data_IF_939056005454
#
_entry.id   IF_939056005454
#
_cell.length_a   1.000
_cell.length_b   1.000
_cell.length_c   1.000
_cell.angle_alpha   90.00
_cell.angle_beta   90.00
_cell.angle_gamma   90.00
#
_symmetry.space_group_name_H-M   'P 1'
#
loop_
_entity.id
_entity.type
_entity.pdbx_description
1 polymer ?
#
# COMPACT_ATOMS: atom_id res chain seq x y z
N UNK A 1 10.73 -2.27 23.78
CA UNK A 1 10.25 -1.19 23.33
C UNK A 1 10.25 0.27 24.80
N UNK A 2 11.25 1.06 23.81
CA UNK A 2 12.12 2.14 24.93
C UNK A 2 10.42 2.75 24.95
N UNK A 3 10.53 3.25 26.33
CA UNK A 3 9.67 4.28 26.98
C UNK A 3 9.68 5.78 26.50
N UNK A 4 9.52 6.48 25.53
CA UNK A 4 9.46 7.82 25.31
C UNK A 4 8.63 8.39 26.71
N UNK A 5 9.06 9.19 27.47
CA UNK A 5 8.36 10.12 28.23
C UNK A 5 7.57 11.35 27.79
N UNK A 6 6.44 11.82 28.62
CA UNK A 6 5.86 13.39 27.73
C UNK A 6 6.69 14.10 28.13
N UNK A 7 7.84 14.15 28.66
CA UNK A 7 8.97 15.51 28.65
C UNK A 7 9.72 15.64 27.41
N UNK A 8 10.36 14.36 27.09
CA UNK A 8 11.07 13.74 25.85
C UNK A 8 10.11 14.33 24.94
N UNK A 9 8.94 13.74 24.80
CA UNK A 9 7.84 14.03 23.06
C UNK A 9 7.85 15.93 23.43
N UNK A 10 7.17 16.45 24.49
CA UNK A 10 7.46 17.44 24.39
C UNK A 10 8.31 18.16 23.86
N UNK A 11 9.35 18.46 24.27
CA UNK A 11 10.23 19.04 23.50
C UNK A 11 10.66 18.51 22.27
N UNK A 12 10.51 17.65 21.55
CA UNK A 12 10.90 17.33 20.53
C UNK A 12 9.64 18.01 19.52
N UNK A 13 8.25 18.20 20.21
CA UNK A 13 7.37 19.05 19.34
C UNK A 13 7.12 20.52 19.89
N UNK A 14 7.76 20.78 20.65
CA UNK A 14 7.41 22.27 21.14
C UNK A 14 6.04 22.60 21.97
N UNK A 15 5.81 21.13 22.89
CA UNK A 15 4.64 21.10 23.57
C UNK A 15 5.15 21.82 24.66
N UNK A 16 3.99 21.83 25.56
CA UNK A 16 3.76 21.66 27.05
C UNK A 16 3.21 20.99 27.89
N UNK A 17 3.83 20.44 28.66
CA UNK A 17 3.47 19.41 29.82
C UNK A 17 3.59 19.68 30.83
N UNK A 18 2.45 19.55 31.90
CA UNK A 18 2.88 20.04 33.27
C UNK A 18 3.66 19.31 34.04
N UNK A 19 4.32 19.44 34.61
CA UNK A 19 5.55 18.65 35.77
C UNK A 19 4.99 17.35 36.44
N UNK A 20 4.26 17.60 36.81
CA UNK A 20 3.45 16.56 37.45
C UNK A 20 3.43 15.25 36.85
N UNK A 21 3.19 15.54 35.33
CA UNK A 21 2.83 14.53 34.24
C UNK A 21 3.90 14.02 33.39
N UNK A 22 5.13 15.23 33.65
CA UNK A 22 6.54 15.20 32.70
C UNK A 22 7.05 13.58 32.77
N UNK A 23 6.97 12.88 33.27
CA UNK A 23 7.85 11.90 33.61
C UNK A 23 7.12 10.53 33.49
N UNK A 24 5.89 10.94 33.17
CA UNK A 24 4.90 9.37 32.76
C UNK A 24 6.02 9.20 31.08
N UNK A 25 5.91 7.61 31.31
CA UNK A 25 6.20 6.91 29.95
C UNK A 25 4.75 6.68 28.95
N UNK A 26 4.54 6.59 27.99
CA UNK A 26 4.18 5.40 26.67
C UNK A 26 4.41 5.03 25.99
N UNK A 27 4.17 4.08 24.99
CA UNK A 27 4.09 3.14 24.36
C UNK A 27 3.61 3.50 22.98
N UNK A 28 3.61 3.90 22.19
CA UNK A 28 3.11 4.08 20.42
C UNK A 28 2.22 5.07 20.72
N UNK A 29 1.32 5.13 19.66
CA UNK A 29 0.24 5.94 19.90
C UNK A 29 -1.17 5.48 19.39
N UNK A 30 -2.03 6.13 19.37
CA UNK A 30 -3.57 5.61 18.31
C UNK A 30 -4.07 7.43 18.73
N UNK A 31 -5.12 7.30 17.67
CA UNK A 31 -6.46 7.93 17.39
C UNK A 31 -7.53 7.61 17.51
N UNK A 32 -7.91 6.41 17.98
CA UNK A 32 -9.14 5.66 17.85
C UNK A 32 -8.94 4.61 19.05
N UNK A 33 -10.18 5.05 19.83
CA UNK A 33 -10.35 4.81 21.53
C UNK A 33 -11.00 3.45 20.90
N UNK A 34 -11.54 2.62 20.14
CA UNK A 34 -12.13 0.98 19.66
C UNK A 34 -10.72 0.41 19.90
N UNK A 35 -9.69 0.59 18.98
CA UNK A 35 -8.56 -0.11 18.82
C UNK A 35 -7.49 0.18 19.56
N UNK A 36 -7.43 0.97 20.45
CA UNK A 36 -6.26 1.33 21.45
C UNK A 36 -6.26 0.79 22.51
N UNK A 37 -4.80 0.45 22.25
CA UNK A 37 -4.12 -0.40 23.76
C UNK A 37 -3.57 0.38 25.24
N UNK A 38 -3.84 0.12 26.25
CA UNK A 38 -3.07 0.38 27.44
C UNK A 38 -1.85 1.36 26.98
N UNK A 39 -1.62 2.63 28.04
CA UNK A 39 -0.24 2.69 27.97
C UNK A 39 0.02 3.30 26.57
N UNK A 40 -0.51 3.72 25.63
CA UNK A 40 -0.59 4.23 24.61
C UNK A 40 -0.88 6.01 24.61
N UNK A 41 0.21 6.97 23.64
CA UNK A 41 -0.70 8.51 23.60
C UNK A 41 -1.77 8.28 22.85
N UNK A 42 -2.83 9.16 23.29
CA UNK A 42 -3.97 9.23 22.51
C UNK A 42 -3.76 9.98 21.59
N UNK A 43 -3.74 10.51 20.63
CA UNK A 43 -3.77 11.55 19.68
C UNK A 43 -5.38 12.25 19.30
N UNK A 44 -5.40 13.76 20.00
CA UNK A 44 -6.67 14.69 19.61
C UNK A 44 -7.05 15.15 18.60
N UNK A 45 -6.52 14.43 17.39
CA UNK A 45 -7.19 15.16 16.31
C UNK A 45 -8.31 15.74 15.90
N UNK A 46 -8.60 16.71 14.95
CA UNK A 46 -9.99 17.41 14.34
C UNK A 46 -10.22 16.82 12.91
N UNK A 47 -11.40 16.01 13.14
CA UNK A 47 -11.84 15.55 11.91
C UNK A 47 -13.22 15.84 11.83
N UNK A 48 -14.02 14.01 11.24
CA UNK A 48 -15.84 14.71 11.45
C UNK A 48 -16.26 14.61 12.59
N UNK A 49 -15.59 14.26 13.71
CA UNK A 49 -15.84 14.45 14.90
C UNK A 49 -14.54 15.08 15.33
N UNK A 50 -14.87 15.65 16.47
CA UNK A 50 -13.01 15.96 17.55
C UNK A 50 -12.69 14.76 18.36
N UNK A 51 -11.62 14.66 18.33
CA UNK A 51 -11.01 13.63 19.21
C UNK A 51 -10.76 14.15 20.48
N UNK A 52 -10.87 15.48 20.39
CA UNK A 52 -10.90 16.01 22.15
C UNK A 52 -12.23 16.07 23.30
N UNK A 53 -13.23 15.19 22.36
CA UNK A 53 -14.37 14.57 22.82
C UNK A 53 -14.33 13.38 23.50
N UNK A 54 -13.05 12.59 23.09
CA UNK A 54 -12.75 10.94 23.48
C UNK A 54 -11.64 10.81 24.01
N UNK A 55 -11.12 12.15 24.66
CA UNK A 55 -9.73 12.14 25.72
C UNK A 55 -10.54 11.40 27.10
N UNK A 56 -11.21 12.07 27.46
CA UNK A 56 -11.91 10.75 28.86
C UNK A 56 -11.95 9.47 28.30
N UNK A 57 -12.59 9.08 27.25
CA UNK A 57 -13.15 7.62 26.75
C UNK A 57 -11.41 6.82 27.06
N UNK A 58 -10.51 7.98 26.38
CA UNK A 58 -9.24 7.10 25.91
C UNK A 58 -8.27 6.91 27.63
N UNK A 59 -8.73 8.03 28.26
CA UNK A 59 -7.68 7.57 29.81
C UNK A 59 -8.90 6.35 30.58
N UNK A 60 -9.93 6.27 30.07
CA UNK A 60 -10.55 5.44 31.17
C UNK A 60 -10.48 4.13 30.88
N UNK A 61 -9.71 4.16 29.05
CA UNK A 61 -9.21 2.77 28.51
C UNK A 61 -8.11 2.16 29.06
N UNK A 62 -7.19 3.12 29.55
CA UNK A 62 -6.13 3.50 29.84
C UNK A 62 -4.53 4.20 29.07
N UNK A 63 -5.24 5.12 28.16
CA UNK A 63 -4.40 5.88 27.53
C UNK A 63 -2.70 6.42 28.64
N UNK A 64 -1.72 6.51 28.28
CA UNK A 64 -0.97 7.47 29.30
C UNK A 64 -0.52 8.68 29.25
N UNK A 65 -1.44 9.15 28.15
CA UNK A 65 -1.27 10.68 27.97
C UNK A 65 -2.29 11.04 26.63
N UNK A 66 -2.61 12.38 26.48
CA UNK A 66 -3.27 12.50 25.33
C UNK A 66 -2.23 13.76 24.76
N UNK A 67 -2.38 13.92 23.37
CA UNK A 67 -1.72 14.99 22.44
C UNK A 67 -2.80 15.46 21.91
N UNK A 68 -2.94 16.76 22.48
CA UNK A 68 -4.15 18.15 22.13
C UNK A 68 -3.35 19.64 21.72
N UNK A 69 -5.00 20.29 21.48
CA UNK A 69 -4.64 21.45 21.08
C UNK A 69 -5.60 21.88 21.99
N UNK A 70 -6.42 21.92 23.08
CA UNK A 70 -6.69 22.48 24.10
C UNK A 70 -7.01 21.33 25.12
N UNK A 71 -7.27 22.11 26.45
CA UNK A 71 -7.14 21.74 28.49
C UNK A 71 -8.99 20.94 27.97
N UNK A 72 -8.71 19.27 28.06
CA UNK A 72 -10.01 19.09 28.41
C UNK A 72 -9.90 17.79 29.81
N UNK A 73 -10.45 18.46 30.64
CA UNK A 73 -10.14 17.90 32.15
C UNK A 73 -8.99 18.02 32.52
N UNK A 74 -8.82 17.30 33.98
CA UNK A 74 -7.30 17.01 34.46
C UNK A 74 -6.67 15.79 34.46
N UNK A 75 -5.95 15.41 33.05
CA UNK A 75 -5.41 14.39 32.65
C UNK A 75 -3.93 14.92 32.19
N UNK A 76 -2.77 13.68 32.00
CA UNK A 76 -1.85 13.44 31.84
C UNK A 76 -1.75 14.22 29.95
N UNK A 77 -1.33 15.27 29.53
CA UNK A 77 -1.32 15.96 28.57
C UNK A 77 -0.30 16.63 28.19
N UNK A 78 0.17 16.50 26.55
CA UNK A 78 0.74 17.19 25.71
C UNK A 78 -0.17 18.54 25.19
N UNK A 79 0.29 19.63 25.34
CA UNK A 79 -0.28 20.58 24.80
C UNK A 79 0.36 21.26 23.37
N UNK A 80 -0.17 21.02 22.32
CA UNK A 80 0.40 21.63 21.80
C UNK A 80 -0.68 22.45 20.15
N UNK A 81 -0.30 23.11 19.47
CA UNK A 81 -1.00 24.15 18.55
C UNK A 81 -1.66 22.82 17.67
N UNK A 82 -1.07 22.54 16.96
CA UNK A 82 -1.79 21.06 16.29
C UNK A 82 -1.04 19.87 16.45
N UNK A 83 -2.00 18.85 16.73
CA UNK A 83 -1.71 17.50 17.29
C UNK A 83 -0.89 16.95 16.05
N UNK A 84 -1.48 16.88 14.68
CA UNK A 84 -0.91 16.07 13.53
C UNK A 84 0.43 16.40 13.57
N UNK A 85 0.87 17.59 13.48
CA UNK A 85 2.49 18.14 13.35
C UNK A 85 3.06 17.66 14.14
N UNK A 86 2.65 18.08 15.48
CA UNK A 86 3.24 17.60 16.90
C UNK A 86 3.75 16.41 16.31
N UNK A 87 2.71 14.96 16.59
CA UNK A 87 2.81 13.91 15.64
C UNK A 87 3.99 13.68 14.96
N UNK A 88 3.69 14.06 13.70
CA UNK A 88 5.16 13.98 12.78
C UNK A 88 6.08 14.18 13.76
N UNK A 89 6.52 15.52 14.40
CA UNK A 89 7.78 15.83 15.01
C UNK A 89 8.17 14.63 16.11
N UNK A 90 7.59 14.32 16.99
CA UNK A 90 7.86 13.19 17.51
C UNK A 90 8.62 12.27 16.77
N UNK A 91 7.93 11.63 15.74
CA UNK A 91 7.90 10.67 14.82
C UNK A 91 9.01 10.61 14.45
N UNK A 92 9.54 11.79 13.76
CA UNK A 92 10.85 12.24 13.56
C UNK A 92 11.93 12.13 14.41
N UNK A 93 11.90 12.86 15.50
CA UNK A 93 13.43 12.64 16.36
C UNK A 93 12.98 11.09 16.99
N UNK A 94 11.47 10.05 17.16
CA UNK A 94 12.19 8.68 17.42
C UNK A 94 12.83 8.27 16.78
N UNK A 95 12.74 8.01 15.26
CA UNK A 95 13.14 7.31 14.41
C UNK A 95 14.91 8.19 14.52
N UNK A 96 14.94 9.17 14.80
CA UNK A 96 16.81 9.78 14.82
C UNK A 96 17.04 9.09 15.93
N UNK A 97 16.20 8.71 17.28
CA UNK A 97 16.53 8.00 18.45
C UNK A 97 16.79 6.70 18.47
N UNK A 98 16.41 6.36 17.53
CA UNK A 98 16.07 4.87 17.14
C UNK A 98 17.76 4.57 16.40
N UNK A 99 17.82 5.35 15.68
CA UNK A 99 19.01 5.53 14.73
C UNK A 99 18.65 4.22 13.59
N UNK A 100 17.51 3.70 13.05
CA UNK A 100 17.15 2.75 11.80
C UNK A 100 17.96 3.02 10.43
N UNK A 101 18.24 2.46 9.73
CA UNK A 101 17.76 3.06 8.56
C UNK A 101 16.53 3.19 7.89
N UNK A 102 16.39 3.56 7.22
CA UNK A 102 15.28 4.20 6.70
C UNK A 102 15.34 3.42 4.98
N UNK A 103 13.73 2.65 4.96
CA UNK A 103 13.69 2.83 3.06
C UNK A 103 12.14 2.91 3.12
N UNK A 104 11.97 4.08 2.53
CA UNK A 104 10.57 4.84 1.78
C UNK A 104 10.69 3.91 0.53
N UNK A 105 9.07 3.43 0.54
CA UNK A 105 8.37 3.25 -0.56
C UNK A 105 7.36 3.56 -1.09
N UNK A 106 7.26 4.56 -2.41
CA UNK A 106 5.88 4.59 -2.99
C UNK A 106 5.76 4.26 -4.35
N UNK A 107 4.81 4.91 -5.16
CA UNK A 107 4.10 4.72 -6.26
C UNK A 107 2.53 4.26 -6.41
N UNK A 108 1.94 4.40 -7.75
CA UNK A 108 0.78 3.85 -8.24
C UNK A 108 -0.03 2.91 -7.39
N UNK A 109 1.06 1.64 -8.28
CA UNK A 109 0.21 0.22 -7.80
C UNK A 109 1.70 -0.03 -7.00
N UNK A 110 1.20 -1.34 -6.05
CA UNK A 110 1.91 -1.98 -5.44
C UNK A 110 3.12 -1.83 -4.71
N UNK A 111 2.84 -0.56 -3.80
CA UNK A 111 3.12 -0.15 -3.14
C UNK A 111 2.87 -0.90 -1.55
N UNK A 112 2.03 -1.47 -1.06
CA UNK A 112 2.07 -2.69 0.21
C UNK A 112 2.96 -4.09 -0.04
N UNK A 113 2.81 -4.07 -1.59
CA UNK A 113 3.19 -5.24 -1.53
C UNK A 113 4.83 -5.70 -2.07
N UNK A 114 4.92 -4.60 -2.31
CA UNK A 114 6.85 -4.17 -2.21
C UNK A 114 7.16 -3.40 -0.87
N UNK A 115 6.81 -2.94 -0.24
CA UNK A 115 7.20 -2.99 1.21
C UNK A 115 6.90 -4.15 2.00
N UNK A 116 6.17 -4.59 1.60
CA UNK A 116 5.87 -6.40 2.20
C UNK A 116 7.36 -7.21 1.94
N UNK A 117 7.61 -7.19 0.53
CA UNK A 117 8.37 -7.95 -0.48
C UNK A 117 10.35 -7.65 0.51
N UNK A 118 10.14 -6.11 0.25
CA UNK A 118 11.05 -5.63 1.18
C UNK A 118 11.80 -5.77 2.56
N UNK A 119 11.02 -5.77 3.30
CA UNK A 119 10.60 -6.36 4.48
C UNK A 119 11.08 -7.77 4.88
N UNK A 120 10.40 -8.70 3.73
CA UNK A 120 10.78 -10.04 3.83
C UNK A 120 12.26 -10.85 3.65
N UNK A 121 12.61 -9.49 2.59
CA UNK A 121 14.14 -9.72 2.27
C UNK A 121 15.05 -9.24 3.37
N UNK A 122 14.69 -8.14 4.15
CA UNK A 122 15.26 -7.81 4.95
C UNK A 122 15.82 -8.27 6.44
N UNK A 123 14.73 -8.72 6.59
CA UNK A 123 13.98 -9.54 7.74
C UNK A 123 14.89 -11.29 7.92
N UNK A 124 15.84 -11.27 6.60
CA UNK A 124 16.55 -12.06 6.59
C UNK A 124 17.95 -11.90 7.41
N UNK A 125 18.34 -10.52 7.24
CA UNK A 125 19.92 -10.06 7.94
C UNK A 125 19.63 -8.76 8.95
N UNK A 126 18.50 -8.25 9.26
CA UNK A 126 18.28 -7.44 9.91
C UNK A 126 16.70 -7.33 11.31
N UNK A 127 17.10 -6.51 11.87
CA UNK A 127 15.93 -6.71 12.90
C UNK A 127 14.63 -5.37 12.03
N UNK A 128 13.57 -6.43 11.37
CA UNK A 128 13.27 -4.96 10.54
C UNK A 128 11.90 -4.41 11.07
N UNK A 129 11.99 -3.56 11.14
CA UNK A 129 10.18 -2.88 11.46
C UNK A 129 9.35 -2.14 10.16
N UNK A 130 7.97 -2.46 9.59
CA UNK A 130 7.53 -1.61 8.84
C UNK A 130 6.17 -1.31 8.88
N UNK A 131 5.34 -0.05 8.21
CA UNK A 131 4.19 0.53 8.30
C UNK A 131 3.57 -0.62 8.44
N UNK A 132 2.76 -0.60 8.97
CA UNK A 132 1.74 -1.61 9.09
C UNK A 132 0.05 -1.62 7.89
N UNK A 133 -0.48 -2.46 7.57
CA UNK A 133 -1.39 -2.47 6.81
C UNK A 133 -1.36 -0.86 5.75
N UNK A 134 -1.96 -0.10 5.60
CA UNK A 134 -2.14 0.93 5.01
C UNK A 134 -1.76 2.41 5.50
N UNK A 135 -1.18 2.30 6.85
CA UNK A 135 -0.77 3.45 7.58
C UNK A 135 0.44 4.25 7.07
N UNK A 136 0.31 4.95 5.74
CA UNK A 136 1.43 5.62 4.91
C UNK A 136 0.53 6.70 4.31
N UNK A 137 0.08 7.64 5.88
CA UNK A 137 0.07 9.02 5.47
C UNK A 137 0.42 9.88 6.83
N UNK A 138 -0.33 10.67 6.77
CA UNK A 138 0.57 11.83 7.98
C UNK A 138 0.32 11.52 9.13
N UNK A 139 -0.99 10.52 9.28
CA UNK A 139 -1.38 10.20 10.95
C UNK A 139 -0.56 8.65 11.05
N UNK A 140 -1.16 8.13 9.67
CA UNK A 140 -0.48 6.14 10.38
C UNK A 140 0.80 6.23 10.19
N UNK A 141 1.87 6.61 9.04
CA UNK A 141 2.95 6.33 9.42
C UNK A 141 3.86 6.98 10.65
N UNK A 142 3.65 8.07 11.50
CA UNK A 142 4.08 8.52 12.75
C UNK A 142 3.73 7.87 13.62
N UNK A 143 2.48 7.03 13.60
CA UNK A 143 2.09 5.91 14.51
C UNK A 143 2.73 4.99 14.49
N UNK A 144 2.97 4.70 13.46
CA UNK A 144 3.41 3.13 13.02
C UNK A 144 5.27 3.27 13.81
N UNK A 145 5.68 4.46 13.60
CA UNK A 145 7.13 4.70 13.96
C UNK A 145 7.09 4.70 15.20
N UNK A 146 6.18 5.33 16.08
CA UNK A 146 6.03 5.25 17.86
C UNK A 146 5.61 4.00 18.54
N UNK A 147 5.40 3.04 17.58
CA UNK A 147 5.17 1.79 17.63
C UNK A 147 6.33 0.70 17.14
N UNK A 148 7.75 1.21 16.69
CA UNK A 148 8.47 0.52 16.63
C UNK A 148 9.58 0.03 17.76
N UNK A 149 10.19 -1.17 17.97
CA UNK A 149 11.10 -1.52 18.84
C UNK A 149 12.06 -0.88 18.57
N UNK A 150 12.83 -0.55 19.68
CA UNK A 150 14.23 0.09 19.85
C UNK A 150 15.05 -0.67 19.23
N UNK A 151 15.23 -1.57 19.03
CA UNK A 151 16.21 -2.79 18.31
C UNK A 151 16.07 -2.54 16.99
N UNK A 152 15.19 -1.91 16.42
CA UNK A 152 14.93 -1.90 14.70
C UNK A 152 16.12 -1.36 14.50
N UNK A 153 17.00 -2.34 13.43
CA UNK A 153 18.20 -1.92 12.30
C UNK A 153 17.64 -1.05 11.35
N UNK A 154 16.12 -2.21 10.43
CA UNK A 154 15.94 -0.95 9.25
C UNK A 154 14.54 -1.05 9.57
N UNK A 155 14.10 0.28 8.86
CA UNK A 155 13.03 0.67 9.34
C UNK A 155 12.09 0.50 7.61
N UNK A 156 11.28 0.35 6.98
CA UNK A 156 10.20 0.23 5.72
C UNK A 156 9.28 0.70 5.76
N UNK A 157 9.11 2.27 5.22
CA UNK A 157 8.09 2.88 5.16
C UNK A 157 7.39 3.13 4.25
N UNK A 158 6.23 2.84 3.83
CA UNK A 158 4.98 2.95 2.67
C UNK A 158 4.69 4.67 2.50
N UNK A 159 4.95 5.19 2.00
CA UNK A 159 4.13 6.79 1.83
C UNK A 159 3.16 6.48 0.51
N UNK A 160 1.58 6.99 0.38
CA UNK A 160 0.95 7.15 0.68
C UNK A 160 0.42 8.96 -0.14
N UNK A 161 -0.02 8.85 -1.30
CA UNK A 161 -0.74 10.39 -1.37
C UNK A 161 -2.06 10.82 -1.82
N UNK A 162 -2.30 11.48 -2.12
CA UNK A 162 -3.78 12.13 -2.68
C UNK A 162 -3.27 13.25 -3.05
N UNK A 163 -2.48 14.23 -2.89
CA UNK A 163 -2.11 15.66 -3.44
C UNK A 163 -0.47 15.90 -3.44
N UNK A 164 -0.47 16.63 -4.19
CA UNK A 164 0.85 17.61 -3.74
C UNK A 164 1.40 17.99 -2.40
N UNK A 165 2.64 18.43 -2.04
CA UNK A 165 3.31 17.90 -0.86
C UNK A 165 3.20 17.21 0.77
N UNK A 166 1.93 15.87 0.08
CA UNK A 166 2.08 15.08 1.11
C UNK A 166 3.29 13.83 1.18
N UNK A 167 3.55 13.49 0.23
CA UNK A 167 5.37 12.97 -0.13
C UNK A 167 6.01 13.75 0.64
N UNK A 168 5.97 15.19 0.23
CA UNK A 168 7.55 15.91 0.94
C UNK A 168 7.50 15.84 2.74
N UNK A 169 5.99 15.94 3.00
CA UNK A 169 6.17 15.88 4.51
C UNK A 169 6.36 15.14 5.55
N UNK A 170 6.10 13.34 4.47
CA UNK A 170 6.28 12.05 5.18
C UNK A 170 7.75 11.71 4.73
N UNK A 171 8.66 12.47 3.76
CA UNK A 171 9.69 12.04 3.56
C UNK A 171 10.64 13.23 4.65
N UNK A 172 10.19 13.77 5.18
CA UNK A 172 10.76 15.05 5.77
C UNK A 172 10.95 14.59 7.40
N UNK A 173 9.56 13.84 7.84
CA UNK A 173 10.22 13.24 9.44
C UNK A 173 10.49 11.89 8.89
N UNK A 174 10.48 10.84 7.64
CA UNK A 174 11.46 9.47 7.47
C UNK A 174 13.02 9.90 7.29
N UNK A 175 13.15 10.67 6.57
CA UNK A 175 14.62 11.19 6.22
C UNK A 175 14.96 9.82 5.77
N UNK A 176 14.86 9.24 4.43
CA UNK A 176 15.02 8.14 3.72
C UNK A 176 16.35 8.05 3.44
N UNK A 177 17.28 7.01 3.76
CA UNK A 177 18.41 6.33 3.07
C UNK A 177 18.02 5.52 1.60
N UNK A 178 17.11 5.17 1.51
CA UNK A 178 17.41 4.39 0.42
C UNK A 178 15.05 5.24 0.34
N UNK A 179 15.01 5.18 -1.03
CA UNK A 179 13.94 5.72 -1.22
C UNK A 179 13.44 4.87 -2.87
N UNK A 180 11.95 4.32 -2.90
CA UNK A 180 11.86 3.63 -3.69
C UNK A 180 10.27 4.15 -4.69
N UNK A 181 10.83 4.55 -5.85
CA UNK A 181 9.18 4.47 -6.96
C UNK A 181 9.07 3.73 -7.79
N UNK A 182 7.90 2.90 -7.38
CA UNK A 182 7.93 1.63 -7.95
C UNK A 182 7.39 1.54 -9.57
N UNK A 183 6.25 2.59 -9.62
CA UNK A 183 5.63 2.84 -11.14
C UNK A 183 4.66 4.31 -11.43
N UNK A 184 4.44 4.92 -12.20
CA UNK A 184 3.99 6.49 -12.43
C UNK A 184 2.17 5.61 -13.25
N UNK A 185 1.07 5.49 -12.58
CA UNK A 185 0.13 5.20 -12.83
C UNK A 185 -0.90 6.38 -13.01
N UNK A 186 -2.24 5.53 -13.33
CA UNK A 186 -3.14 6.70 -13.07
C UNK A 186 -4.05 7.13 -11.73
N UNK A 187 -3.50 6.52 -10.59
CA UNK A 187 -4.11 6.08 -9.00
C UNK A 187 -3.72 8.04 -9.11
N UNK A 188 -5.30 8.68 -7.99
CA UNK A 188 -5.02 9.63 -8.00
C UNK A 188 -5.28 10.84 -8.87
N UNK A 189 -5.00 10.76 -10.46
CA UNK A 189 -5.35 11.56 -11.78
C UNK A 189 -6.47 12.77 -11.43
N UNK A 190 -7.16 12.65 -10.64
CA UNK A 190 -7.97 13.19 -10.10
C UNK A 190 -7.93 14.35 -9.51
N UNK A 191 -7.10 14.35 -8.62
CA UNK A 191 -6.30 15.55 -7.77
C UNK A 191 -4.96 16.20 -8.57
N UNK A 192 -4.47 15.74 -8.92
CA UNK A 192 -3.09 15.93 -9.88
C UNK A 192 -2.87 15.94 -11.42
N UNK A 193 -3.87 15.82 -11.43
CA UNK A 193 -4.51 16.44 -13.00
C UNK A 193 -3.98 15.49 -14.55
N UNK A 194 -2.53 15.02 -14.08
CA UNK A 194 -1.65 14.26 -15.40
C UNK A 194 -0.69 13.41 -14.79
N UNK A 195 -0.75 12.29 -15.98
CA UNK A 195 0.88 11.17 -15.05
C UNK A 195 2.01 12.66 -14.51
N UNK A 196 2.25 13.13 -15.39
CA UNK A 196 3.28 14.16 -14.66
C UNK A 196 3.29 14.60 -13.39
N UNK A 197 2.09 14.99 -13.45
CA UNK A 197 1.58 15.74 -11.81
C UNK A 197 1.74 14.63 -10.95
N UNK A 198 1.60 13.06 -11.46
CA UNK A 198 1.41 12.02 -10.31
C UNK A 198 3.29 11.57 -10.18
N UNK A 199 3.75 11.64 -11.04
CA UNK A 199 5.45 11.49 -11.14
C UNK A 199 5.92 12.92 -9.89
N UNK A 200 5.40 14.32 -10.68
CA UNK A 200 6.07 15.08 -9.59
C UNK A 200 5.54 14.95 -8.27
N UNK A 201 4.59 14.82 -7.48
CA UNK A 201 4.43 14.51 -6.38
C UNK A 201 4.93 13.18 -5.80
N UNK A 202 5.46 11.76 -6.59
CA UNK A 202 5.90 10.92 -6.19
C UNK A 202 7.43 11.24 -5.92
N UNK A 203 7.96 12.29 -6.77
CA UNK A 203 9.70 12.54 -6.76
C UNK A 203 9.72 13.15 -5.11
N UNK A 204 8.60 14.07 -4.73
CA UNK A 204 8.84 14.50 -3.64
C UNK A 204 9.37 14.00 -2.68
N UNK A 205 9.42 12.72 -2.64
CA UNK A 205 10.02 11.73 -2.20
C UNK A 205 11.51 11.76 -1.80
N UNK A 206 12.40 13.05 -2.30
CA UNK A 206 13.82 13.10 -2.35
C UNK A 206 14.22 14.49 -1.60
N UNK A 207 12.98 14.96 -1.44
CA UNK A 207 12.95 16.44 -0.88
C UNK A 207 13.56 16.10 1.15
N UNK A 208 12.57 14.93 1.56
CA UNK A 208 13.45 14.30 2.70
C UNK A 208 14.67 13.57 2.98
N UNK A 209 15.22 13.13 1.81
CA UNK A 209 16.58 11.90 2.15
C UNK A 209 17.22 12.50 2.42
N UNK A 210 18.29 11.74 3.21
CA UNK A 210 19.81 11.87 3.52
C UNK A 210 20.38 12.37 2.54
N UNK A 211 21.79 13.09 2.78
CA UNK A 211 22.34 13.46 1.53
C UNK A 211 23.10 12.67 0.77
N UNK A 212 22.90 11.21 1.54
CA UNK A 212 23.61 10.24 0.45
C UNK A 212 22.65 8.88 0.44
N UNK A 213 21.55 9.14 0.86
CA UNK A 213 20.44 8.66 0.43
C UNK A 213 20.36 7.66 -1.43
N UNK A 214 20.10 6.98 -1.49
CA UNK A 214 19.60 5.98 -2.73
C UNK A 214 18.52 6.28 -3.16
N UNK A 215 18.14 6.49 -4.49
CA UNK A 215 16.94 6.36 -5.36
C UNK A 215 17.27 5.70 -6.39
N UNK A 216 15.73 4.73 -6.13
CA UNK A 216 15.64 3.39 -6.29
C UNK A 216 14.68 3.64 -7.80
N UNK A 217 14.32 3.59 -9.17
CA UNK A 217 13.44 3.82 -9.87
C UNK A 217 13.18 2.48 -10.99
N UNK A 218 11.76 2.24 -10.84
CA UNK A 218 11.48 1.30 -11.78
C UNK A 218 12.38 1.60 -12.96
N UNK A 219 13.28 1.00 -14.27
CA UNK A 219 13.24 1.52 -15.08
C UNK A 219 12.66 1.16 -16.60
N UNK A 220 11.56 0.51 -16.26
CA UNK A 220 10.71 0.04 -16.98
C UNK A 220 9.39 1.04 -17.28
N UNK A 221 9.01 2.13 -16.41
CA UNK A 221 8.23 3.01 -16.00
C UNK A 221 8.95 4.14 -16.98
N UNK A 222 8.04 4.81 -17.96
CA UNK A 222 8.48 5.84 -19.12
C UNK A 222 9.01 6.51 -18.70
N UNK A 223 8.28 7.55 -17.35
CA UNK A 223 8.29 8.59 -16.91
C UNK A 223 9.21 8.67 -15.75
N UNK A 224 9.43 7.42 -15.17
CA UNK A 224 10.64 7.42 -14.37
C UNK A 224 12.18 7.15 -14.89
N UNK A 225 12.00 6.79 -15.93
CA UNK A 225 13.08 6.60 -16.97
C UNK A 225 13.62 7.60 -17.78
N UNK A 226 12.58 8.40 -18.06
CA UNK A 226 12.75 10.18 -19.06
C UNK A 226 12.41 11.29 -17.49
N UNK A 227 13.15 11.10 -16.40
CA UNK A 227 13.30 12.51 -15.89
C UNK A 227 13.54 13.45 -16.54
N UNK A 228 13.43 15.22 -16.31
CA UNK A 228 13.02 16.44 -16.73
C UNK A 228 14.00 16.83 -16.36
N UNK A 229 14.74 16.11 -14.67
CA UNK A 229 15.77 16.78 -14.38
C UNK A 229 16.56 15.87 -13.37
N UNK A 230 17.68 15.57 -13.53
CA UNK A 230 18.27 14.68 -12.32
C UNK A 230 18.24 14.73 -11.06
N UNK A 231 17.95 14.18 -10.02
CA UNK A 231 17.81 14.47 -8.67
C UNK A 231 19.47 13.99 -8.32
N UNK A 232 19.29 15.43 -7.00
CA UNK A 232 20.79 15.25 -6.41
C UNK A 232 21.22 13.84 -5.74
N UNK A 233 20.34 12.76 -5.78
CA UNK A 233 20.64 11.76 -5.14
C UNK A 233 21.13 10.88 -6.05
N UNK A 234 21.93 9.63 -5.60
CA UNK A 234 22.41 8.81 -6.51
C UNK A 234 21.21 7.42 -7.30
N UNK A 235 21.02 7.62 -8.67
CA UNK A 235 19.40 6.92 -8.81
C UNK A 235 20.37 5.67 -9.61
N UNK A 236 19.71 4.29 -8.99
CA UNK A 236 19.63 3.35 -9.84
C UNK A 236 18.31 2.59 -9.70
N UNK A 237 18.39 2.25 -11.15
CA UNK A 237 17.43 1.73 -11.80
C UNK A 237 17.53 0.17 -12.04
N UNK A 238 16.06 -0.51 -11.53
CA UNK A 238 15.91 -1.85 -11.59
C UNK A 238 14.54 -2.08 -12.89
N UNK A 239 14.41 -3.22 -13.40
CA UNK A 239 13.20 -3.55 -14.22
C UNK A 239 13.51 -4.58 -15.10
N UNK A 240 13.09 -4.92 -16.13
CA UNK A 240 13.39 -6.03 -17.10
C UNK A 240 14.73 -5.47 -18.26
N UNK A 241 14.03 -3.71 -18.38
CA UNK A 241 14.56 -3.23 -19.54
C UNK A 241 16.73 -2.98 -19.65
N UNK A 242 17.20 -3.04 -20.63
CA UNK A 242 18.50 -2.47 -20.88
C UNK A 242 19.03 -1.50 -20.08
N UNK A 243 19.87 -1.41 -19.65
CA UNK A 243 20.37 -0.09 -18.87
C UNK A 243 20.32 -0.28 -17.50
N UNK A 244 19.23 -0.69 -17.15
CA UNK A 244 18.45 -1.56 -15.60
C UNK A 244 20.05 -1.68 -14.59
N UNK A 245 20.21 -1.64 -13.40
CA UNK A 245 21.94 -2.18 -12.52
C UNK A 245 21.43 -3.32 -12.02
N UNK A 246 20.06 -3.60 -11.76
CA UNK A 246 19.46 -4.84 -11.39
C UNK A 246 18.22 -5.60 -12.45
N UNK A 247 18.12 -6.36 -12.99
CA UNK A 247 17.49 -6.92 -13.97
C UNK A 247 16.69 -8.23 -13.82
N UNK A 248 15.72 -8.40 -14.52
CA UNK A 248 14.97 -9.76 -14.44
C UNK A 248 14.84 -10.02 -15.70
N UNK A 249 15.24 -10.98 -16.28
CA UNK A 249 14.98 -12.45 -17.83
C UNK A 249 14.71 -13.85 -17.47
N UNK A 250 14.33 -14.52 -18.44
CA UNK A 250 13.67 -15.89 -18.03
C UNK A 250 12.30 -15.58 -17.53
N UNK A 251 11.50 -14.84 -17.09
CA UNK A 251 10.33 -14.56 -16.32
C UNK A 251 9.22 -15.78 -16.58
N UNK A 252 8.71 -16.71 -16.03
CA UNK A 252 8.06 -17.97 -16.60
C UNK A 252 7.15 -17.90 -14.84
N UNK A 253 6.12 -18.39 -15.80
CA UNK A 253 4.88 -19.12 -14.50
C UNK A 253 4.52 -20.43 -14.75
N UNK A 254 4.88 -21.17 -13.78
CA UNK A 254 4.62 -22.61 -14.04
C UNK A 254 3.85 -22.67 -12.35
N UNK A 255 2.69 -22.84 -12.89
CA UNK A 255 1.47 -23.32 -11.92
C UNK A 255 1.27 -22.16 -11.12
N UNK A 256 1.61 -21.98 -9.46
CA UNK A 256 1.22 -21.14 -8.80
C UNK A 256 2.53 -20.50 -8.81
N UNK A 257 3.65 -20.89 -9.16
CA UNK A 257 5.31 -20.18 -8.86
C UNK A 257 5.50 -18.92 -9.98
N UNK A 258 5.69 -18.20 -9.81
CA UNK A 258 6.21 -17.39 -10.58
C UNK A 258 8.03 -17.52 -10.36
N UNK A 259 8.90 -17.65 -11.49
CA UNK A 259 10.02 -17.91 -11.68
C UNK A 259 10.57 -16.86 -12.66
N UNK A 260 11.81 -15.91 -12.20
CA UNK A 260 12.66 -15.66 -12.98
C UNK A 260 14.43 -15.52 -13.08
N UNK A 261 15.41 -14.77 -13.34
CA UNK A 261 16.64 -15.11 -12.70
C UNK A 261 16.59 -13.61 -12.56
N UNK A 262 17.16 -13.52 -11.86
CA UNK A 262 18.41 -11.43 -11.65
C UNK A 262 19.68 -11.54 -11.93
N UNK A 263 19.91 -10.94 -12.53
CA UNK A 263 20.94 -10.12 -12.59
C UNK A 263 21.31 -8.68 -12.47
N UNK A 264 22.71 -8.46 -11.70
CA UNK A 264 23.30 -7.41 -11.08
C UNK A 264 24.41 -7.33 -10.92
N UNK A 265 25.25 -6.77 -12.36
CA UNK A 265 26.43 -6.67 -12.27
C UNK A 265 27.12 -7.79 -12.42
N UNK A 266 28.03 -8.39 -11.26
CA UNK A 266 28.28 -9.94 -11.63
C UNK A 266 27.17 -10.98 -11.18
N UNK A 267 26.44 -10.59 -10.32
CA UNK A 267 25.70 -11.43 -9.27
C UNK A 267 24.83 -11.65 -11.22
N UNK A 268 24.26 -13.28 -10.87
CA UNK A 268 23.46 -14.11 -11.24
C UNK A 268 22.63 -14.71 -10.61
N UNK A 269 21.27 -14.78 -10.30
CA UNK A 269 20.44 -15.78 -9.30
C UNK A 269 19.42 -16.24 -9.59
N UNK A 270 18.62 -17.35 -9.57
CA UNK A 270 17.03 -17.38 -9.61
C UNK A 270 16.66 -17.59 -8.47
N UNK A 271 15.09 -16.65 -8.88
CA UNK A 271 14.17 -16.12 -7.81
C UNK A 271 12.86 -17.11 -7.96
N UNK A 272 12.42 -17.60 -6.93
CA UNK A 272 11.25 -18.52 -7.14
C UNK A 272 10.22 -17.47 -5.52
N UNK A 273 8.33 -17.83 -6.64
CA UNK A 273 7.94 -16.93 -5.57
C UNK A 273 6.82 -17.79 -5.34
N UNK A 274 5.70 -17.81 -4.65
CA UNK A 274 4.51 -18.40 -4.71
C UNK A 274 3.55 -17.15 -4.73
N UNK A 275 3.49 -16.81 -5.93
CA UNK A 275 2.91 -15.39 -6.46
C UNK A 275 2.51 -15.96 -7.62
N UNK A 276 1.12 -15.62 -8.57
CA UNK A 276 0.72 -15.52 -9.36
C UNK A 276 0.40 -14.08 -10.39
N UNK A 277 1.54 -13.72 -11.18
CA UNK A 277 1.04 -13.22 -12.53
C UNK A 277 2.94 -12.10 -12.43
N UNK A 278 3.02 -11.61 -13.77
CA UNK A 278 4.22 -11.50 -14.48
C UNK A 278 4.42 -9.92 -13.27
N UNK A 279 2.98 -9.08 -13.01
CA UNK A 279 3.54 -7.71 -12.10
C UNK A 279 4.39 -7.81 -11.34
N UNK A 280 4.77 -8.71 -10.43
CA UNK A 280 4.91 -8.35 -9.04
C UNK A 280 6.53 -8.91 -9.44
N UNK A 281 7.26 -9.07 -10.75
CA UNK A 281 8.27 -8.94 -11.03
C UNK A 281 9.28 -7.29 -10.69
N UNK A 282 8.61 -6.65 -10.65
CA UNK A 282 9.18 -5.27 -10.68
C UNK A 282 8.88 -5.28 -9.14
N UNK A 283 7.83 -5.40 -8.68
CA UNK A 283 8.15 -5.05 -6.74
C UNK A 283 9.22 -6.18 -6.33
N UNK A 284 9.23 -7.21 -6.58
CA UNK A 284 9.95 -8.31 -6.42
C UNK A 284 11.78 -7.72 -6.51
N UNK A 285 12.22 -7.03 -8.06
CA UNK A 285 12.98 -6.53 -8.32
C UNK A 285 13.48 -5.25 -7.52
N UNK A 286 12.58 -4.53 -6.95
CA UNK A 286 12.79 -3.51 -6.04
C UNK A 286 13.33 -4.26 -4.44
N UNK A 287 12.43 -5.17 -4.23
CA UNK A 287 12.86 -5.92 -2.84
C UNK A 287 14.64 -6.45 -3.39
N UNK A 288 14.73 -7.01 -4.25
CA UNK A 288 16.53 -7.24 -4.29
C UNK A 288 17.38 -6.13 -4.27
N UNK A 289 16.83 -5.22 -5.52
CA UNK A 289 17.59 -3.91 -5.22
C UNK A 289 17.85 -3.54 -3.93
N UNK A 290 16.97 -2.96 -3.36
CA UNK A 290 17.35 -2.55 -1.79
C UNK A 290 18.11 -3.53 -1.05
N UNK A 291 17.71 -5.00 -1.06
CA UNK A 291 18.66 -5.93 -0.21
C UNK A 291 20.13 -6.25 -0.59
N UNK A 292 20.21 -5.96 -2.13
CA UNK A 292 21.84 -5.57 -2.43
C UNK A 292 22.58 -4.64 -2.06
N UNK A 293 21.94 -3.06 -2.07
CA UNK A 293 22.82 -2.22 -1.31
C UNK A 293 22.95 -2.09 0.18
N UNK A 294 21.52 -2.92 0.41
CA UNK A 294 21.78 -2.81 1.93
C UNK A 294 22.48 -4.01 2.64
N UNK A 295 23.19 -4.79 1.97
CA UNK A 295 24.43 -5.67 1.76
C UNK A 295 23.93 -7.31 2.12
N UNK A 296 22.25 -7.28 2.14
CA UNK A 296 22.33 -8.40 2.08
C UNK A 296 22.51 -9.74 0.67
N UNK A 297 22.98 -10.63 1.27
CA UNK A 297 23.44 -11.75 0.44
C UNK A 297 22.12 -12.46 -0.46
N UNK A 298 22.74 -12.84 -2.22
CA UNK A 298 21.78 -13.20 -2.74
C UNK A 298 21.01 -14.63 -2.31
N UNK A 299 21.52 -15.62 -1.10
CA UNK A 299 20.82 -16.87 -0.81
C UNK A 299 19.60 -16.19 -0.15
N UNK A 300 19.94 -15.11 0.88
CA UNK A 300 19.18 -14.52 2.00
C UNK A 300 17.66 -13.84 1.17
N UNK A 301 18.29 -13.27 0.28
CA UNK A 301 17.20 -12.40 -1.01
C UNK A 301 16.51 -13.08 -1.12
N UNK A 302 17.04 -14.68 -1.63
CA UNK A 302 15.90 -15.97 -2.72
C UNK A 302 15.01 -16.17 -1.43
N UNK A 303 15.77 -16.44 0.31
CA UNK A 303 15.11 -16.98 0.72
C UNK A 303 13.73 -15.97 1.38
N UNK A 304 14.03 -14.95 1.45
CA UNK A 304 12.87 -13.47 1.95
C UNK A 304 11.39 -13.80 0.83
N UNK A 305 12.50 -13.54 -0.29
CA UNK A 305 10.97 -13.51 -1.44
C UNK A 305 10.55 -15.06 -1.52
N UNK A 306 11.24 -16.56 -1.44
CA UNK A 306 10.35 -17.40 -1.35
C UNK A 306 9.54 -17.73 -0.67
N UNK A 307 9.46 -17.25 1.02
CA UNK A 307 8.58 -16.85 2.12
C UNK A 307 7.65 -15.82 1.93
N UNK A 308 7.50 -15.24 0.88
CA UNK A 308 6.81 -14.19 0.96
C UNK A 308 5.26 -14.76 0.36
N UNK A 309 4.18 -13.88 1.19
CA UNK A 309 3.13 -14.03 1.08
C UNK A 309 2.00 -13.40 0.84
N UNK A 310 0.92 -12.95 -0.16
CA UNK A 310 0.03 -12.34 -0.73
C UNK A 310 -0.49 -11.55 0.74
N UNK A 311 -0.87 -10.63 0.66
CA UNK A 311 -1.31 -9.61 1.47
C UNK A 311 -2.67 -10.02 1.28
N UNK A 312 -3.93 -10.05 2.58
CA UNK A 312 -5.40 -10.19 2.81
C UNK A 312 -5.77 -9.17 2.07
N UNK A 313 -6.83 -9.41 0.72
CA UNK A 313 -7.33 -8.59 -0.10
C UNK A 313 -7.13 -8.01 -1.11
N UNK A 314 -5.66 -8.73 -1.59
CA UNK A 314 -4.88 -8.15 -2.95
C UNK A 314 -4.28 -9.80 -3.42
N UNK A 315 -4.96 -10.09 -4.34
CA UNK A 315 -4.89 -11.54 -5.15
C UNK A 315 -5.01 -12.34 -4.14
N UNK A 316 -5.73 -12.64 -2.71
CA UNK A 316 -6.04 -13.31 -2.44
C UNK A 316 -6.89 -14.99 -2.66
N UNK A 317 -6.27 -16.10 -2.86
CA UNK A 317 -7.12 -17.16 -2.99
C UNK A 317 -7.93 -17.92 -1.99
N UNK A 318 -9.54 -18.07 -2.15
CA UNK A 318 -9.53 -18.66 -1.48
C UNK A 318 -10.81 -20.17 -2.17
N UNK A 319 -10.72 -20.97 -1.28
CA UNK A 319 -11.40 -22.02 -2.30
C UNK A 319 -12.75 -22.40 -1.43
N UNK A 320 -13.65 -22.71 -1.99
CA UNK A 320 -14.94 -22.15 -1.76
C UNK A 320 -15.80 -23.19 -2.90
N UNK A 321 -16.82 -23.40 -2.03
CA UNK A 321 -17.82 -24.49 -3.11
C UNK A 321 -17.66 -25.36 -4.15
N UNK A 322 -16.16 -25.46 -4.22
CA UNK A 322 -15.67 -26.33 -5.14
C UNK A 322 -15.10 -25.49 -6.49
N UNK A 323 -15.21 -23.77 -6.20
CA UNK A 323 -14.65 -23.09 -6.59
C UNK A 323 -13.48 -22.13 -6.24
N UNK A 324 -12.95 -21.15 -7.22
CA UNK A 324 -11.72 -20.91 -7.08
C UNK A 324 -12.03 -19.18 -6.72
N UNK A 325 -11.82 -18.46 -5.87
CA UNK A 325 -11.77 -17.19 -5.82
C UNK A 325 -10.50 -16.12 -5.43
N UNK A 326 -10.32 -15.64 -6.54
CA UNK A 326 -9.43 -14.21 -6.51
C UNK A 326 -10.46 -13.21 -5.67
N UNK A 327 -9.70 -12.98 -4.63
CA UNK A 327 -10.44 -11.76 -3.92
C UNK A 327 -8.99 -10.50 -4.03
N UNK A 328 -9.50 -9.79 -4.66
CA UNK A 328 -8.91 -8.74 -4.75
C UNK A 328 -9.32 -7.22 -4.85
N UNK A 329 -10.54 -6.76 -3.41
CA UNK A 329 -10.74 -5.65 -3.22
C UNK A 329 -10.20 -4.76 -2.14
N UNK A 330 -9.34 -4.69 -2.00
CA UNK A 330 -8.41 -3.44 -1.81
C UNK A 330 -8.41 -2.14 -2.07
N UNK A 331 -8.60 -1.88 -3.02
CA UNK A 331 -8.32 -1.00 -3.93
C UNK A 331 -8.58 -1.41 -5.31
N UNK A 332 -9.02 -0.77 -6.71
CA UNK A 332 -8.55 -0.89 -8.04
C UNK A 332 -8.06 0.22 -8.39
N UNK A 333 -7.70 0.31 -9.49
CA UNK A 333 -6.91 1.30 -10.30
C UNK A 333 -6.76 0.44 -11.78
N UNK A 334 -6.98 1.10 -13.02
CA UNK A 334 -6.88 0.95 -14.76
C UNK A 334 -6.07 -0.07 -14.80
N UNK A 335 -4.21 0.12 -13.96
CA UNK A 335 -3.31 -0.69 -14.50
C UNK A 335 -3.35 -2.17 -13.24
N UNK A 336 -4.24 -1.55 -11.93
CA UNK A 336 -4.21 -2.84 -11.20
C UNK A 336 -5.41 -3.83 -11.88
N UNK A 337 -6.62 -3.28 -12.42
CA UNK A 337 -7.36 -3.83 -12.94
C UNK A 337 -6.91 -4.90 -14.18
N UNK A 338 -5.95 -4.61 -14.99
CA UNK A 338 -5.74 -5.17 -16.22
C UNK A 338 -4.65 -6.18 -15.21
N UNK A 339 -3.95 -5.86 -14.47
CA UNK A 339 -2.76 -6.98 -14.23
C UNK A 339 -4.09 -8.15 -13.54
N UNK A 340 -4.77 -8.28 -12.65
CA UNK A 340 -5.76 -8.95 -11.99
C UNK A 340 -6.28 -9.80 -13.36
N UNK A 341 -6.90 -8.91 -13.95
CA UNK A 341 -7.59 -10.03 -15.42
C UNK A 341 -6.76 -10.38 -16.10
N UNK A 342 -5.03 -10.48 -16.18
CA UNK A 342 -4.36 -11.11 -16.99
C UNK A 342 -3.93 -12.45 -16.32
N UNK A 343 -4.14 -12.17 -14.81
CA UNK A 343 -3.85 -13.82 -14.10
C UNK A 343 -5.26 -14.20 -13.83
N UNK A 344 -6.41 -13.64 -14.12
CA UNK A 344 -7.99 -14.35 -14.62
C UNK A 344 -7.69 -15.28 -15.71
N UNK A 345 -7.21 -14.50 -16.91
CA UNK A 345 -7.11 -14.91 -17.92
C UNK A 345 -6.25 -15.89 -18.20
N UNK A 346 -5.53 -16.71 -17.22
CA UNK A 346 -3.85 -17.43 -17.59
C UNK A 346 -4.97 -18.80 -16.63
N UNK A 347 -5.99 -18.68 -16.17
CA UNK A 347 -6.38 -20.22 -15.11
C UNK A 347 -7.53 -20.53 -16.06
N UNK A 348 -7.23 -21.74 -15.79
CA UNK A 348 -8.26 -22.84 -15.99
C UNK A 348 -9.46 -23.26 -15.30
N UNK A 349 -10.54 -23.60 -16.30
CA UNK A 349 -11.94 -23.05 -16.32
C UNK A 349 -12.58 -22.07 -16.26
N UNK A 350 -13.98 -21.85 -16.25
CA UNK A 350 -15.28 -20.86 -16.73
C UNK A 350 -14.44 -19.83 -15.74
N UNK A 351 -14.11 -18.28 -16.39
CA UNK A 351 -13.61 -17.52 -15.35
C UNK A 351 -14.97 -16.39 -15.49
N UNK A 352 -14.94 -15.97 -14.61
CA UNK A 352 -15.88 -14.42 -13.76
C UNK A 352 -15.38 -13.91 -13.51
N UNK A 353 -15.60 -12.44 -14.00
CA UNK A 353 -14.75 -10.96 -13.46
C UNK A 353 -16.49 -10.11 -13.03
N UNK A 354 -15.79 -10.28 -11.84
CA UNK A 354 -17.06 -9.27 -10.65
C UNK A 354 -15.83 -8.24 -10.82
N UNK A 355 -16.44 -6.40 -11.00
CA UNK A 355 -15.24 -5.99 -11.47
C UNK A 355 -16.54 -4.30 -10.91
N UNK A 356 -15.56 -3.86 -10.30
CA UNK A 356 -16.75 -3.16 -9.71
C UNK A 356 -16.00 -1.39 -9.70
N UNK A 357 -16.31 -0.41 -10.00
CA UNK A 357 -15.74 0.97 -10.26
C UNK A 357 -14.35 1.37 -9.43
N UNK A 358 -13.66 2.08 -10.41
CA UNK A 358 -12.32 2.49 -9.91
C UNK A 358 -12.79 4.02 -9.65
N UNK A 359 -12.53 4.73 -8.73
CA UNK A 359 -11.98 5.64 -8.17
C UNK A 359 -10.94 6.57 -8.24
N UNK A 360 -11.83 7.91 -8.17
CA UNK A 360 -10.29 9.21 -8.09
C UNK A 360 -10.06 9.39 -9.45
N UNK A 361 -10.49 9.14 -10.19
CA UNK A 361 -10.37 8.87 -12.28
C UNK A 361 -10.23 10.08 -12.89
N UNK A 362 -11.23 11.16 -12.22
CA UNK A 362 -11.75 12.66 -12.37
C UNK A 362 -12.23 12.41 -13.76
N UNK A 363 -11.98 13.14 -14.96
CA UNK A 363 -12.39 12.90 -16.18
C UNK A 363 -11.72 11.98 -16.91
N UNK A 364 -11.13 10.96 -16.32
CA UNK A 364 -10.81 9.96 -16.91
C UNK A 364 -11.94 8.79 -16.60
N UNK A 365 -12.49 8.61 -15.69
CA UNK A 365 -13.78 7.57 -15.37
C UNK A 365 -14.17 7.31 -16.78
N UNK A 366 -15.30 7.88 -17.60
CA UNK A 366 -15.55 6.72 -18.69
C UNK A 366 -14.67 6.36 -19.29
N UNK A 367 -13.57 7.00 -20.02
CA UNK A 367 -12.85 6.28 -20.09
C UNK A 367 -11.86 4.75 -19.97
N UNK A 368 -12.03 5.03 -18.81
CA UNK A 368 -11.02 3.79 -18.10
C UNK A 368 -11.40 2.86 -17.78
N UNK A 369 -12.79 3.22 -17.30
CA UNK A 369 -14.06 1.71 -17.10
C UNK A 369 -14.39 1.11 -18.13
N UNK A 370 -14.31 2.18 -19.31
CA UNK A 370 -14.69 1.28 -20.84
C UNK A 370 -13.13 0.60 -21.33
N UNK A 371 -12.48 1.28 -21.11
CA UNK A 371 -11.21 0.47 -21.52
C UNK A 371 -10.87 -0.87 -20.31
N UNK A 372 -11.46 -0.64 -19.09
CA UNK A 372 -11.10 -2.14 -18.78
C UNK A 372 -12.17 -3.71 -18.83
N UNK A 373 -13.37 -2.70 -19.08
CA UNK A 373 -14.22 -3.73 -19.98
C UNK A 373 -13.53 -4.63 -21.32
N UNK A 374 -13.09 -3.55 -22.21
CA UNK A 374 -12.77 -4.38 -23.37
C UNK A 374 -11.33 -5.34 -23.06
N UNK A 375 -10.48 -5.26 -22.06
CA UNK A 375 -9.32 -6.14 -21.42
C UNK A 375 -10.24 -7.26 -20.86
N UNK A 376 -11.65 -7.26 -20.06
CA UNK A 376 -12.30 -8.17 -19.20
C UNK A 376 -12.54 -9.22 -20.46
N UNK A 377 -13.26 -8.39 -22.00
CA UNK A 377 -13.81 -9.42 -22.77
C UNK A 377 -12.92 -10.43 -23.03
N UNK A 378 -11.62 -10.22 -23.25
CA UNK A 378 -10.61 -11.24 -23.67
C UNK A 378 -9.99 -12.15 -22.27
N UNK A 379 -10.27 -11.70 -21.68
CA UNK A 379 -9.74 -12.24 -20.07
C UNK A 379 -10.66 -13.02 -18.97
N UNK A 380 -12.32 -13.29 -19.82
CA UNK A 380 -13.16 -13.45 -18.52
C UNK A 380 -14.39 -14.17 -19.80
N UNK A 381 -14.69 -15.32 -19.29
CA UNK A 381 -16.29 -15.78 -20.18
C UNK A 381 -17.58 -15.21 -19.97
N UNK A 382 -17.50 -14.48 -18.28
CA UNK A 382 -18.40 -13.94 -17.67
C UNK A 382 -17.80 -12.21 -17.25
N UNK A 383 -18.83 -11.49 -17.10
CA UNK A 383 -18.36 -9.94 -16.68
C UNK A 383 -19.36 -9.35 -15.91
N UNK A 384 -19.49 -9.23 -14.28
CA UNK A 384 -20.41 -8.74 -13.37
C UNK A 384 -19.83 -7.44 -13.42
N UNK A 385 -20.75 -6.40 -13.30
CA UNK A 385 -20.25 -4.83 -13.12
C UNK A 385 -21.02 -4.35 -12.39
N UNK A 386 -20.22 -3.73 -11.03
CA UNK A 386 -20.86 -3.24 -10.24
C UNK A 386 -20.82 -1.91 -9.97
N UNK A 387 -21.69 -1.04 -9.85
CA UNK A 387 -21.41 0.63 -9.40
C UNK A 387 -22.19 1.53 -10.18
N UNK A 388 -21.91 2.90 -10.36
CA UNK A 388 -22.58 3.83 -11.14
C UNK A 388 -22.12 3.76 -12.26
N UNK A 389 -21.00 3.43 -12.60
CA UNK A 389 -20.06 3.17 -14.02
C UNK A 389 -19.63 1.76 -14.30
N UNK A 390 -20.96 0.88 -13.98
CA UNK A 390 -20.68 -0.65 -14.47
C UNK A 390 -21.48 -0.30 -16.01
N UNK A 391 -22.08 0.28 -16.50
CA UNK A 391 -22.71 0.27 -17.75
C UNK A 391 -21.40 0.68 -18.36
N UNK A 392 -20.87 1.42 -18.13
CA UNK A 392 -19.45 1.52 -19.17
C UNK A 392 -18.08 0.29 -19.10
N UNK A 393 -18.15 0.02 -18.42
CA UNK A 393 -17.58 -1.33 -18.09
C UNK A 393 -18.31 -2.43 -19.32
N UNK A 394 -19.87 -2.99 -19.20
CA UNK A 394 -20.31 -3.53 -19.85
C UNK A 394 -20.25 -2.91 -21.36
N UNK A 395 -20.29 -1.74 -21.31
CA UNK A 395 -20.21 -1.19 -22.80
C UNK A 395 -18.69 -1.77 -23.82
N UNK A 396 -17.40 -1.84 -22.44
CA UNK A 396 -16.54 -1.98 -22.91
C UNK A 396 -16.36 -3.26 -23.51
N UNK A 397 -17.28 -4.40 -22.64
CA UNK A 397 -16.97 -5.81 -22.90
C UNK A 397 -17.76 -6.26 -24.09
N UNK A 398 -18.81 -5.82 -24.39
CA UNK A 398 -19.70 -5.66 -25.61
C UNK A 398 -18.54 -5.32 -27.45
N UNK A 399 -18.50 -4.14 -27.12
CA UNK A 399 -17.00 -3.58 -28.39
C UNK A 399 -16.06 -4.40 -28.17
N UNK A 400 -15.50 -5.15 -27.02
CA UNK A 400 -14.21 -6.12 -27.38
C UNK A 400 -15.06 -7.56 -27.36
N UNK A 401 -16.55 -7.70 -27.88
CA UNK A 401 -16.65 -9.22 -28.66
C UNK A 401 -17.17 -9.63 -28.00
N UNK A 402 -17.20 -9.26 -26.57
CA UNK A 402 -18.45 -10.57 -25.48
C UNK A 402 -19.38 -10.17 -25.87
N UNK A 403 -20.06 -11.48 -25.90
CA UNK A 403 -21.92 -11.64 -26.18
C UNK A 403 -22.26 -10.98 -25.12
N UNK A 404 -23.46 -10.12 -24.79
CA UNK A 404 -24.63 -9.69 -24.53
C UNK A 404 -24.81 -10.01 -23.32
N UNK A 405 -25.44 -11.82 -23.42
CA UNK A 405 -25.27 -12.37 -22.54
C UNK A 405 -24.61 -12.83 -21.35
N UNK A 406 -23.49 -12.77 -21.45
CA UNK A 406 -22.36 -12.62 -20.79
C UNK A 406 -21.84 -11.67 -19.91
N UNK A 407 -22.50 -10.40 -20.59
CA UNK A 407 -21.88 -9.03 -19.47
C UNK A 407 -23.40 -8.38 -18.89
N UNK A 408 -23.14 -8.06 -17.75
CA UNK A 408 -24.53 -7.45 -16.69
C UNK A 408 -23.49 -6.64 -15.98
N UNK A 409 -24.78 -5.23 -15.95
CA UNK A 409 -24.59 -4.38 -14.80
C UNK A 409 -25.15 -4.04 -13.84
N UNK A 410 -24.68 -3.86 -12.72
CA UNK A 410 -25.71 -3.89 -11.46
C UNK A 410 -24.98 -2.62 -10.70
N UNK A 411 -26.32 -1.51 -10.03
CA UNK A 411 -26.28 -0.53 -9.24
C UNK A 411 -26.76 -1.73 -7.95
N UNK A 412 -27.69 -2.30 -7.93
CA UNK A 412 -27.97 -3.25 -6.64
C UNK A 412 -27.17 -4.58 -6.05
N UNK A 413 -26.43 -4.19 -5.12
CA UNK A 413 -26.04 -5.56 -4.28
C UNK A 413 -26.70 -6.84 -4.24
N UNK A 414 -27.92 -7.03 -3.48
CA UNK A 414 -28.18 -8.33 -3.49
C UNK A 414 -28.88 -8.75 -5.41
N UNK A 415 -29.06 -7.79 -6.38
CA UNK A 415 -29.42 -8.88 -7.57
C UNK A 415 -27.96 -9.47 -8.03
N UNK A 416 -27.00 -8.17 -7.92
CA UNK A 416 -25.58 -8.61 -8.18
C UNK A 416 -25.30 -10.13 -7.38
N UNK A 417 -25.07 -10.18 -6.11
CA UNK A 417 -25.41 -11.82 -5.41
C UNK A 417 -25.95 -12.61 -5.98
N UNK A 418 -27.33 -12.34 -6.07
CA UNK A 418 -28.19 -13.66 -6.78
C UNK A 418 -28.23 -13.76 -8.49
N UNK A 419 -27.26 -13.00 -9.30
CA UNK A 419 -26.95 -13.23 -10.66
C UNK A 419 -26.10 -14.21 -10.24
N UNK A 420 -24.86 -14.04 -9.34
CA UNK A 420 -23.69 -14.65 -9.16
C UNK A 420 -24.04 -16.00 -8.83
N UNK A 421 -24.79 -16.10 -7.19
CA UNK A 421 -25.19 -17.88 -7.20
C UNK A 421 -26.80 -18.34 -8.16
N UNK A 422 -26.85 -17.65 -9.21
CA UNK A 422 -27.46 -18.26 -10.39
C UNK A 422 -26.30 -18.88 -11.41
N UNK A 423 -25.21 -18.49 -11.61
CA UNK A 423 -24.25 -18.41 -12.99
C UNK A 423 -23.03 -18.95 -12.29
N UNK A 424 -22.69 -19.25 -10.82
CA UNK A 424 -21.17 -19.72 -10.66
C UNK A 424 -21.58 -21.42 -10.28
N UNK A 425 -20.78 -22.16 -10.75
CA UNK A 425 -20.68 -23.49 -10.83
C UNK A 425 -19.04 -24.24 -10.04
N UNK A 426 -19.06 -25.10 -9.40
CA UNK A 426 -18.06 -25.60 -9.20
C UNK A 426 -17.29 -26.02 -10.39
N UNK A 427 -16.00 -25.66 -10.23
CA UNK A 427 -14.63 -25.54 -11.37
C UNK A 427 -14.62 -24.18 -11.94
N UNK A 428 -15.58 -23.10 -11.41
CA UNK A 428 -15.68 -21.72 -11.89
C UNK A 428 -14.21 -20.91 -11.09
N UNK A 429 -13.37 -20.25 -11.79
CA UNK A 429 -12.52 -19.15 -10.83
C UNK A 429 -13.14 -17.93 -11.36
N UNK A 430 -13.22 -17.11 -9.68
CA UNK A 430 -13.88 -15.57 -10.08
C UNK A 430 -12.99 -14.57 -9.07
N UNK A 431 -12.72 -13.40 -9.65
CA UNK A 431 -12.04 -12.49 -9.65
C UNK A 431 -13.14 -11.42 -9.29
N UNK A 432 -12.83 -10.77 -7.95
CA UNK A 432 -13.53 -9.82 -7.35
C UNK A 432 -12.72 -8.60 -7.04
N UNK A 433 -12.58 -7.54 -7.73
CA UNK A 433 -11.88 -6.36 -7.50
C UNK A 433 -12.74 -4.82 -7.78
N UNK A 434 -12.00 -4.30 -6.81
CA UNK A 434 -13.19 -2.34 -7.26
C UNK A 434 -11.90 -1.80 -5.91
N UNK A 435 -12.26 -0.30 -6.32
CA UNK A 435 -11.93 0.32 -5.32
C UNK A 435 -12.75 0.29 -3.78
N UNK A 436 -11.63 0.53 -3.45
CA UNK A 436 -12.27 0.50 -1.41
C UNK A 436 -13.63 1.10 -0.68
N UNK A 437 -13.69 2.31 -1.48
CA UNK A 437 -14.94 2.53 -1.39
C UNK A 437 -16.45 2.30 -2.11
N UNK A 438 -16.29 1.22 -2.78
CA UNK A 438 -17.30 0.15 -3.45
C UNK A 438 -18.07 -0.72 -2.28
N UNK A 439 -16.79 -1.65 -1.51
CA UNK A 439 -17.34 -2.52 -0.35
C UNK A 439 -17.58 -3.86 -0.73
N UNK A 440 -16.95 -4.52 -2.41
CA UNK A 440 -17.15 -5.08 -3.02
C UNK A 440 -16.84 -6.55 -2.09
N UNK A 441 -15.94 -6.54 -1.45
CA UNK A 441 -15.89 -7.34 -0.26
C UNK A 441 -17.43 -7.66 0.50
N UNK A 442 -18.01 -7.07 0.36
CA UNK A 442 -19.22 -7.86 1.27
C UNK A 442 -20.16 -8.27 0.18
N UNK A 443 -20.04 -8.08 -1.29
CA UNK A 443 -21.06 -9.03 -2.33
C UNK A 443 -19.89 -9.90 -2.32
N UNK A 444 -19.14 -10.67 -1.88
CA UNK A 444 -18.48 -11.77 -1.85
C UNK A 444 -18.73 -12.59 -0.82
N UNK A 445 -18.67 -11.95 0.70
CA UNK A 445 -19.42 -12.60 1.71
C UNK A 445 -20.60 -12.97 1.89
N UNK A 446 -21.48 -11.81 1.13
CA UNK A 446 -22.69 -12.61 1.03
C UNK A 446 -23.12 -13.55 -0.09
N UNK A 447 -22.20 -13.58 -1.16
CA UNK A 447 -22.25 -14.45 -2.13
C UNK A 447 -22.01 -15.89 -1.48
N UNK A 448 -20.90 -16.23 -0.42
CA UNK A 448 -20.31 -17.03 0.01
C UNK A 448 -21.28 -17.49 1.40
N UNK A 449 -22.17 -16.67 1.90
CA UNK A 449 -23.19 -16.72 2.68
C UNK A 449 -22.37 -16.80 4.04
N UNK A 450 -21.23 -15.89 4.40
CA UNK A 450 -20.59 -15.58 5.78
C UNK A 450 -21.26 -14.07 5.89
N UNK A 451 -22.24 -14.81 6.95
CA UNK A 451 -22.69 -13.36 7.69
C UNK A 451 -21.82 -12.43 8.82
N UNK A 452 -21.69 -11.27 8.71
CA UNK A 452 -20.84 -10.60 9.66
C UNK A 452 -21.64 -10.14 10.57
#
# INVERSE_FOLDING_TARGET
MGKLTLRQAAEWCGGVVEEKYADIAFLGAANDTRVMQPGQLFIALQGARDGHDFIQKAMDKGAAAALCSRKVGDYPAIYVDDPRIALGQIAREELKRIGAKVVAVTGSVGKSTTKEMIAAVLEQAFVTSKTPANHNNDIGMPMAVLAMPENTEVAVLEMGMNHFGEISYLSQIARPDVAVIINIGTAHIEFLGTQEGIRQAKMEIVEGMTPHGMLLLNGDDFLLRNLDKEPQQRVTYFGSSEGCAVRAFDVNQDGDYLHFRVEAGRLSFPVKMLLEGEHYVNDALAAVTVGLKLGVLPEKIQAGLSQFRNISGRQEIIQAGGMTIIKDCYNAGPESMAAALAVLGKKQGRRIAVLGDMLELGDCTQAEHYRVGRIAAEKADYVFAYGPNSGRIISGTITGGMPEARGRAFTNREELVAALKRTAKPGDVLLFKASRGIHLEQVLDEFLGEEK
#
